data_IF_638128192941
#
_entry.id   IF_638128192941
#
_cell.length_a   1.000
_cell.length_b   1.000
_cell.length_c   1.000
_cell.angle_alpha   90.00
_cell.angle_beta   90.00
_cell.angle_gamma   90.00
#
_symmetry.space_group_name_H-M   'P 1'
#
loop_
_entity.id
_entity.type
_entity.pdbx_description
1 polymer ?
#
# COMPACT_ATOMS: atom_id res chain seq x y z
N UNK A 1 -17.08 -21.19 20.40
CA UNK A 1 -15.44 -20.62 19.54
C UNK A 1 -14.55 -20.14 21.29
N UNK A 2 -13.39 -20.66 21.41
CA UNK A 2 -13.07 -20.57 22.88
C UNK A 2 -11.68 -19.93 22.49
N UNK A 3 -12.14 -17.92 22.53
CA UNK A 3 -11.55 -16.65 22.45
C UNK A 3 -10.19 -16.92 22.90
N UNK A 4 -9.86 -16.86 24.24
CA UNK A 4 -9.17 -16.77 25.14
C UNK A 4 -7.99 -18.15 24.67
N UNK A 5 -8.32 -19.23 24.04
CA UNK A 5 -7.60 -20.08 23.32
C UNK A 5 -7.00 -19.54 22.22
N UNK A 6 -7.54 -18.82 21.35
CA UNK A 6 -7.20 -18.09 20.05
C UNK A 6 -6.03 -17.02 20.31
N UNK A 7 -6.49 -16.33 21.52
CA UNK A 7 -5.51 -15.17 21.78
C UNK A 7 -3.71 -15.51 22.71
N UNK A 8 -3.85 -16.32 23.18
CA UNK A 8 -3.04 -17.07 23.68
C UNK A 8 -2.62 -18.15 22.84
N UNK A 9 -2.94 -18.67 21.88
CA UNK A 9 -1.97 -19.32 20.77
C UNK A 9 -1.40 -18.10 19.66
N UNK A 10 -2.22 -16.82 19.58
CA UNK A 10 -1.59 -15.72 18.99
C UNK A 10 -0.54 -14.97 19.77
N UNK A 11 -0.66 -15.20 21.18
CA UNK A 11 0.84 -14.84 22.16
C UNK A 11 1.93 -15.65 21.83
N UNK A 12 1.41 -16.88 21.67
CA UNK A 12 2.89 -18.00 21.63
C UNK A 12 3.53 -17.70 20.36
N UNK A 13 2.51 -18.13 19.24
CA UNK A 13 3.15 -17.54 18.29
C UNK A 13 3.89 -16.51 17.60
N UNK A 14 3.63 -14.86 18.45
CA UNK A 14 4.24 -13.70 18.48
C UNK A 14 5.95 -14.20 19.21
N UNK A 15 5.84 -14.61 20.43
CA UNK A 15 7.26 -14.91 21.04
C UNK A 15 7.73 -16.10 20.14
N UNK A 16 7.25 -17.18 19.70
CA UNK A 16 8.28 -17.37 18.85
C UNK A 16 8.78 -16.79 17.46
N UNK A 17 8.26 -16.59 16.83
CA UNK A 17 8.35 -15.90 15.12
C UNK A 17 8.64 -14.36 15.30
N UNK A 18 8.36 -13.76 16.53
CA UNK A 18 8.66 -12.19 16.21
C UNK A 18 7.54 -11.81 16.04
N UNK A 19 6.24 -11.93 15.64
CA UNK A 19 5.63 -11.16 14.79
C UNK A 19 4.11 -12.03 14.35
N UNK A 20 2.84 -11.62 14.13
CA UNK A 20 2.09 -12.37 13.80
C UNK A 20 1.62 -12.36 12.39
N UNK A 21 2.12 -12.49 11.68
CA UNK A 21 2.48 -13.02 10.00
C UNK A 21 1.63 -14.55 10.47
N UNK A 22 1.21 -15.10 10.74
CA UNK A 22 0.18 -16.22 10.99
C UNK A 22 0.26 -16.65 9.12
N UNK A 23 1.09 -17.96 8.76
CA UNK A 23 0.43 -18.47 7.46
C UNK A 23 -0.82 -18.88 7.32
N UNK A 24 -1.59 -18.42 6.25
CA UNK A 24 -2.79 -19.20 5.96
C UNK A 24 -3.02 -20.98 6.43
N UNK A 25 -1.94 -21.89 6.07
CA UNK A 25 -2.29 -23.11 6.07
C UNK A 25 -1.45 -23.30 7.70
N UNK A 26 -0.91 -22.43 8.42
CA UNK A 26 -0.52 -22.91 9.67
C UNK A 26 -1.16 -23.66 10.37
N UNK A 27 -1.11 -24.74 11.05
CA UNK A 27 -1.09 -25.60 11.97
C UNK A 27 -0.06 -25.46 12.77
N UNK A 28 -1.09 -25.55 14.35
CA UNK A 28 -0.38 -25.89 15.56
C UNK A 28 0.47 -27.43 15.90
N UNK A 29 1.73 -27.66 15.89
CA UNK A 29 2.32 -28.94 15.65
C UNK A 29 1.46 -29.90 17.12
N UNK A 30 0.80 -31.17 16.48
CA UNK A 30 1.01 -31.97 17.91
C UNK A 30 2.16 -32.33 18.53
N UNK A 31 1.71 -32.50 19.89
CA UNK A 31 2.84 -33.18 20.72
C UNK A 31 4.11 -31.80 21.07
N UNK A 32 4.22 -30.59 20.01
CA UNK A 32 5.13 -29.95 20.70
C UNK A 32 5.18 -29.21 21.67
N UNK A 33 5.61 -29.06 22.68
CA UNK A 33 5.63 -28.77 24.01
C UNK A 33 6.14 -26.81 24.32
N UNK A 34 6.19 -26.61 23.33
CA UNK A 34 6.35 -25.29 23.43
C UNK A 34 4.86 -24.20 23.16
N UNK A 35 3.74 -24.93 22.74
CA UNK A 35 2.34 -25.13 22.72
C UNK A 35 1.74 -25.91 23.54
N UNK A 36 0.76 -24.78 24.61
CA UNK A 36 -0.26 -25.39 25.40
C UNK A 36 -1.41 -26.73 24.11
N UNK A 37 -0.72 -28.15 25.19
CA UNK A 37 -2.02 -29.33 24.77
C UNK A 37 -3.34 -29.12 23.66
N UNK A 38 -4.28 -28.22 24.61
CA UNK A 38 -5.28 -27.46 24.12
C UNK A 38 -5.20 -26.46 22.72
N UNK A 39 -4.12 -26.46 22.24
CA UNK A 39 -3.67 -25.70 21.01
C UNK A 39 -3.64 -26.53 19.84
N UNK A 40 -2.85 -27.88 19.91
CA UNK A 40 -2.27 -28.38 19.13
C UNK A 40 -3.60 -29.03 18.12
N UNK A 41 -3.01 -29.00 17.05
CA UNK A 41 -3.68 -29.47 15.64
C UNK A 41 -4.79 -27.79 15.47
N UNK A 42 -4.73 -27.35 16.42
CA UNK A 42 -5.17 -25.95 15.77
C UNK A 42 -5.34 -25.09 14.56
N UNK A 43 -6.02 -25.26 13.18
CA UNK A 43 -5.56 -23.82 12.20
C UNK A 43 -5.82 -23.12 12.69
N UNK A 44 -4.43 -22.36 13.12
CA UNK A 44 -4.62 -20.81 13.59
C UNK A 44 -4.14 -20.07 12.78
N UNK A 45 -3.94 -20.43 11.13
CA UNK A 45 -3.84 -19.61 9.96
C UNK A 45 -5.22 -19.21 9.85
N UNK A 46 -5.89 -20.00 9.99
CA UNK A 46 -7.24 -20.24 8.99
C UNK A 46 -8.05 -18.89 10.23
N UNK A 47 -8.00 -19.13 11.51
CA UNK A 47 -8.22 -18.65 12.83
C UNK A 47 -7.82 -16.68 12.11
N UNK A 48 -6.41 -16.67 11.91
CA UNK A 48 -6.02 -15.21 11.96
C UNK A 48 -6.92 -14.88 10.21
N UNK A 49 -7.36 -15.68 9.22
CA UNK A 49 -7.68 -15.18 8.18
C UNK A 49 -9.19 -14.58 8.90
N UNK A 50 -9.98 -15.32 9.43
CA UNK A 50 -11.49 -15.62 10.13
C UNK A 50 -11.03 -13.99 10.39
N UNK A 51 -10.59 -13.98 11.70
CA UNK A 51 -10.45 -12.34 11.96
C UNK A 51 -10.20 -11.10 11.41
N UNK A 52 -9.16 -11.48 10.45
CA UNK A 52 -9.13 -10.30 9.38
C UNK A 52 -10.57 -10.28 8.80
N UNK A 53 -11.15 -11.15 8.51
CA UNK A 53 -12.40 -10.57 7.62
C UNK A 53 -13.56 -10.42 8.54
N UNK A 54 -13.48 -10.49 9.68
CA UNK A 54 -14.44 -10.19 10.64
C UNK A 54 -14.08 -8.85 11.11
N UNK A 55 -12.99 -8.30 10.72
CA UNK A 55 -12.89 -7.18 11.49
C UNK A 55 -13.56 -6.43 11.96
N UNK A 56 -14.35 -5.84 11.13
CA UNK A 56 -15.88 -4.64 11.37
C UNK A 56 -16.85 -5.04 12.07
N UNK A 57 -16.92 -6.42 12.35
CA UNK A 57 -17.99 -6.67 13.52
C UNK A 57 -16.88 -7.73 14.74
N UNK A 58 -16.20 -7.11 14.80
CA UNK A 58 -15.79 -7.51 15.82
C UNK A 58 -15.98 -6.86 17.55
N UNK A 59 -16.13 -7.34 18.74
CA UNK A 59 -16.70 -6.77 19.38
C UNK A 59 -15.30 -5.95 20.16
N UNK A 60 -15.43 -4.71 20.63
CA UNK A 60 -14.63 -3.99 20.92
C UNK A 60 -13.66 -4.23 21.75
N UNK A 61 -14.08 -5.41 22.73
CA UNK A 61 -12.73 -6.04 23.67
C UNK A 61 -12.19 -6.70 23.24
N UNK A 62 -12.53 -7.62 22.17
CA UNK A 62 -11.95 -8.71 21.61
C UNK A 62 -10.80 -7.90 20.12
N UNK A 63 -11.45 -6.72 19.64
CA UNK A 63 -10.65 -5.75 18.58
C UNK A 63 -9.29 -4.99 19.79
N UNK A 64 -9.60 -4.41 20.64
CA UNK A 64 -8.33 -3.54 21.41
C UNK A 64 -7.37 -4.92 22.21
N UNK A 65 -7.73 -6.62 22.24
CA UNK A 65 -6.79 -7.27 23.08
C UNK A 65 -5.71 -7.08 21.69
N UNK A 66 -6.73 -7.56 20.37
CA UNK A 66 -5.59 -7.87 19.43
C UNK A 66 -4.83 -6.51 19.01
N UNK A 67 -5.46 -5.36 18.80
CA UNK A 67 -4.51 -3.84 18.81
C UNK A 67 -3.52 -4.13 19.63
N UNK A 68 -3.66 -4.23 20.99
CA UNK A 68 -2.62 -4.33 22.29
C UNK A 68 -1.59 -5.02 21.87
N UNK A 69 -1.67 -6.58 21.07
CA UNK A 69 -0.79 -7.30 20.73
C UNK A 69 0.00 -7.26 19.51
N UNK A 70 -0.06 -5.98 18.95
CA UNK A 70 0.39 -5.36 17.43
C UNK A 70 -0.42 -6.76 16.23
N UNK A 71 -1.75 -6.99 16.80
CA UNK A 71 -2.43 -7.63 15.44
C UNK A 71 -2.33 -6.71 14.50
N UNK A 72 -2.15 -7.34 13.05
CA UNK A 72 -2.39 -6.03 11.69
C UNK A 72 -3.58 -6.65 11.35
N UNK A 73 -5.22 -6.11 11.15
CA UNK A 73 -6.45 -6.83 10.50
C UNK A 73 -6.10 -6.87 8.80
N UNK A 74 -4.89 -5.95 8.69
CA UNK A 74 -5.22 -5.42 6.69
C UNK A 74 -4.55 -7.24 6.27
N UNK A 75 -4.08 -7.87 6.69
CA UNK A 75 -3.04 -9.25 6.58
C UNK A 75 -1.72 -9.26 5.60
N UNK A 76 -1.44 -10.08 5.50
CA UNK A 76 -0.24 -9.86 5.02
C UNK A 76 -0.01 -9.31 3.74
N UNK A 77 -0.49 -9.52 2.67
CA UNK A 77 -1.03 -8.47 1.69
C UNK A 77 -0.51 -7.00 1.77
N UNK A 78 -1.14 -6.70 3.03
CA UNK A 78 -1.00 -4.98 3.01
C UNK A 78 0.07 -4.80 3.88
N UNK A 79 1.64 -5.27 3.72
CA UNK A 79 2.99 -4.50 4.18
C UNK A 79 2.41 -3.02 4.54
N UNK A 80 1.75 -2.17 3.54
CA UNK A 80 1.70 -1.06 3.59
C UNK A 80 0.07 -0.47 4.95
N UNK A 81 0.57 -0.07 5.96
CA UNK A 81 -0.18 0.56 6.91
C UNK A 81 -0.96 1.87 6.59
N UNK A 82 -1.63 1.98 6.96
CA UNK A 82 -2.40 3.70 7.11
C UNK A 82 -1.29 4.84 7.18
N UNK A 83 -0.13 4.78 8.42
CA UNK A 83 0.94 5.85 7.89
C UNK A 83 1.32 5.87 6.97
N UNK A 84 1.74 4.60 6.04
CA UNK A 84 2.80 4.50 5.01
C UNK A 84 2.23 5.49 3.85
N UNK A 85 0.52 5.18 3.78
CA UNK A 85 -0.11 5.76 2.55
C UNK A 85 -0.33 7.54 2.95
N UNK A 86 -0.35 8.06 4.15
CA UNK A 86 -0.55 9.19 4.36
C UNK A 86 1.51 9.98 4.13
N UNK A 87 2.00 9.17 4.62
CA UNK A 87 3.62 9.30 4.13
C UNK A 87 3.72 9.42 2.93
N UNK A 88 3.86 8.56 1.94
CA UNK A 88 3.02 8.49 0.32
C UNK A 88 2.41 9.90 -0.21
N UNK A 89 1.20 10.41 0.77
CA UNK A 89 0.53 10.98 -0.03
C UNK A 89 0.90 12.32 0.07
N UNK A 90 1.74 12.88 1.28
CA UNK A 90 2.19 13.79 1.60
C UNK A 90 3.93 13.82 1.01
N UNK A 91 4.21 13.08 0.49
CA UNK A 91 5.38 13.22 -0.63
C UNK A 91 5.22 13.31 -1.78
N UNK A 92 4.32 12.72 -2.03
CA UNK A 92 3.53 13.28 -3.31
C UNK A 92 3.15 14.98 -3.77
N UNK A 93 2.38 15.31 -2.92
CA UNK A 93 2.11 16.57 -2.29
C UNK A 93 3.08 17.84 -2.40
N UNK A 94 4.52 16.96 -1.42
CA UNK A 94 5.56 17.79 -1.79
C UNK A 94 6.46 17.96 -3.13
N UNK A 95 6.20 16.81 -4.13
CA UNK A 95 6.60 16.90 -5.15
C UNK A 95 5.98 17.02 -6.50
N UNK A 96 5.04 17.48 -6.48
CA UNK A 96 4.15 17.47 -7.25
C UNK A 96 2.87 19.31 -6.24
N UNK A 97 3.23 19.40 -5.45
CA UNK A 97 2.29 21.03 -4.93
C UNK A 97 1.06 20.39 -5.22
N UNK A 98 0.44 19.07 -5.58
CA UNK A 98 -0.99 18.67 -5.35
C UNK A 98 -1.37 17.56 -4.62
N UNK A 99 -2.77 17.17 -4.38
CA UNK A 99 -2.99 15.59 -4.04
C UNK A 99 -3.74 14.99 -5.22
N UNK A 100 -3.74 15.37 -6.78
CA UNK A 100 -4.46 14.91 -7.61
C UNK A 100 -3.45 13.43 -8.33
N UNK A 101 -3.86 12.56 -7.50
CA UNK A 101 -2.87 11.40 -7.76
C UNK A 101 -3.51 10.48 -9.09
N UNK A 102 -2.54 10.51 -10.32
CA UNK A 102 -3.48 9.78 -11.03
C UNK A 102 -3.66 8.23 -11.01
N UNK A 103 -4.68 7.72 -11.46
CA UNK A 103 -5.08 6.27 -11.06
C UNK A 103 -4.00 5.00 -11.19
N UNK A 104 -3.61 5.57 -12.34
CA UNK A 104 -2.06 4.29 -12.28
C UNK A 104 -0.89 4.56 -11.82
N UNK A 105 -0.79 5.75 -10.98
CA UNK A 105 0.71 5.88 -10.69
C UNK A 105 1.23 4.84 -9.63
N UNK A 106 2.23 4.87 -9.79
CA UNK A 106 2.96 3.87 -8.82
C UNK A 106 4.14 4.87 -8.32
N UNK A 107 4.81 4.31 -7.24
CA UNK A 107 6.08 5.10 -6.76
C UNK A 107 6.59 4.44 -7.62
N UNK A 108 8.14 5.31 -7.86
CA UNK A 108 9.42 4.79 -8.55
C UNK A 108 10.15 3.76 -7.24
N UNK A 109 10.72 3.31 -7.31
CA UNK A 109 11.82 2.60 -6.67
C UNK A 109 12.92 3.18 -6.60
N UNK A 110 13.54 3.15 -5.90
CA UNK A 110 15.47 3.44 -5.31
C UNK A 110 15.03 5.22 -5.65
N UNK A 111 14.20 5.73 -5.54
CA UNK A 111 13.96 7.22 -5.97
C UNK A 111 13.57 8.02 -4.26
N UNK A 112 14.89 8.91 -3.53
CA UNK A 112 15.07 9.30 -2.37
C UNK A 112 13.59 10.36 -1.85
N UNK A 113 13.24 10.99 -2.86
CA UNK A 113 12.08 11.66 -2.51
C UNK A 113 11.22 10.75 -2.05
N UNK A 114 11.20 10.11 -1.97
CA UNK A 114 9.67 8.64 -1.46
C UNK A 114 10.30 7.65 -0.15
N UNK A 115 9.63 7.60 0.60
CA UNK A 115 10.38 6.76 1.96
C UNK A 115 10.44 5.41 1.58
N UNK A 116 11.38 4.51 1.66
CA UNK A 116 11.32 2.90 0.88
C UNK A 116 10.19 2.25 1.43
N UNK A 117 9.81 2.05 2.79
CA UNK A 117 9.00 1.45 2.77
C UNK A 117 7.73 1.39 1.75
N UNK A 118 7.36 2.86 1.34
CA UNK A 118 6.36 2.80 0.23
C UNK A 118 6.83 2.91 -1.64
N UNK A 119 7.91 2.05 -1.72
CA UNK A 119 8.67 1.99 -2.82
C UNK A 119 7.77 1.18 -4.07
N UNK A 120 7.09 1.34 -4.63
CA UNK A 120 6.66 0.29 -5.75
C UNK A 120 5.01 0.37 -5.43
N UNK A 121 4.47 0.96 -4.04
CA UNK A 121 3.42 1.31 -4.15
C UNK A 121 2.45 1.87 -5.27
N UNK A 122 1.45 0.95 -5.52
CA UNK A 122 0.49 1.92 -6.25
C UNK A 122 -0.57 2.80 -5.61
N UNK A 123 -0.08 3.56 -5.53
CA UNK A 123 -0.20 5.17 -4.74
C UNK A 123 -1.79 5.40 -5.64
N UNK A 124 -1.42 5.35 -7.53
CA UNK A 124 -3.13 5.83 -7.67
C UNK A 124 -4.12 5.09 -7.63
N UNK A 125 -3.79 3.67 -7.07
CA UNK A 125 -4.89 2.91 -7.00
C UNK A 125 -5.67 2.86 -5.44
N UNK A 126 -4.22 3.28 -4.50
CA UNK A 126 -4.86 3.71 -2.92
C UNK A 126 -5.99 4.87 -2.98
N UNK A 127 -5.44 5.77 -3.69
CA UNK A 127 -6.23 6.97 -3.78
C UNK A 127 -7.86 6.65 -4.21
N UNK A 128 -7.95 6.37 -5.31
CA UNK A 128 -8.86 5.74 -6.00
C UNK A 128 -9.97 4.53 -4.92
N UNK A 129 -9.30 3.93 -4.00
CA UNK A 129 -9.78 3.25 -2.97
C UNK A 129 -10.29 3.74 -1.64
N UNK A 130 -9.90 5.14 -1.49
CA UNK A 130 -9.89 6.22 -0.43
C UNK A 130 -10.79 6.90 -0.66
N UNK A 131 -10.85 6.99 -2.02
CA UNK A 131 -12.20 7.73 -2.60
C UNK A 131 -13.52 6.68 -2.54
N UNK A 132 -13.63 5.72 -3.20
CA UNK A 132 -14.61 4.72 -2.81
C UNK A 132 -15.04 4.49 -1.58
N UNK A 133 -13.72 4.43 -0.58
CA UNK A 133 -14.75 4.31 0.72
C UNK A 133 -14.95 5.45 1.51
N UNK A 134 -15.33 6.66 0.86
CA UNK A 134 -15.74 7.97 1.24
C UNK A 134 -16.32 8.02 2.69
N UNK A 135 -17.45 7.21 2.62
CA UNK A 135 -18.64 6.88 3.81
C UNK A 135 -19.08 6.31 4.50
N UNK A 136 -17.58 5.63 4.43
CA UNK A 136 -17.51 4.23 5.86
C UNK A 136 -15.68 4.37 5.99
N UNK A 137 -15.22 5.45 6.21
CA UNK A 137 -13.89 5.98 6.28
C UNK A 137 -14.19 6.32 7.57
N UNK A 138 -13.07 5.76 8.44
CA UNK A 138 -12.91 6.27 10.47
C UNK A 138 -13.00 7.65 9.57
N UNK A 139 -13.59 8.42 11.37
CA UNK A 139 -13.04 9.74 11.79
C UNK A 139 -11.64 10.73 11.95
N UNK A 140 -11.09 9.22 12.15
CA UNK A 140 -9.24 9.72 12.62
C UNK A 140 -8.79 9.66 10.94
N UNK A 141 -9.03 8.51 10.38
CA UNK A 141 -8.80 8.65 9.06
C UNK A 141 -9.39 9.60 7.63
N UNK A 142 -10.43 10.03 8.02
CA UNK A 142 -10.82 11.53 7.49
C UNK A 142 -10.69 12.56 7.84
N UNK A 143 -9.92 12.85 9.07
CA UNK A 143 -8.88 13.86 9.70
C UNK A 143 -7.67 14.28 9.48
N UNK A 144 -7.40 12.88 9.35
CA UNK A 144 -5.57 13.37 8.55
C UNK A 144 -5.76 13.78 7.00
N UNK A 145 -6.83 13.20 6.06
CA UNK A 145 -7.00 13.20 4.82
C UNK A 145 -7.41 14.82 4.94
N UNK A 146 -7.99 15.59 5.74
CA UNK A 146 -8.96 16.58 5.66
C UNK A 146 -7.08 17.66 5.81
N UNK A 147 -6.85 17.14 7.07
CA UNK A 147 -5.26 18.01 7.28
C UNK A 147 -4.14 18.37 5.91
N UNK A 148 -4.14 17.07 5.34
CA UNK A 148 -3.01 16.92 4.07
C UNK A 148 -3.82 17.68 3.03
N UNK A 149 -5.05 18.30 2.76
CA UNK A 149 -5.85 18.93 1.80
C UNK A 149 -6.09 17.69 0.64
N UNK A 150 -6.59 16.64 1.07
CA UNK A 150 -7.20 15.68 0.25
C UNK A 150 -8.42 16.03 -0.87
N UNK A 151 -8.36 15.76 -2.20
CA UNK A 151 -9.31 16.07 -3.02
C UNK A 151 -9.97 14.72 -3.39
N UNK A 152 -11.21 15.10 -2.79
CA UNK A 152 -12.41 14.22 -2.59
C UNK A 152 -12.79 13.95 -4.40
N UNK A 153 -12.86 14.87 -5.27
CA UNK A 153 -13.47 14.91 -6.15
C UNK A 153 -12.29 15.22 -7.52
N UNK A 154 -12.14 14.61 -8.20
CA UNK A 154 -11.32 15.14 -9.64
C UNK A 154 -11.99 15.36 -10.93
N UNK A 155 -11.81 16.11 -11.06
CA UNK A 155 -12.05 16.48 -12.86
C UNK A 155 -11.80 15.48 -13.80
N UNK A 156 -12.96 14.75 -14.40
CA UNK A 156 -12.20 13.93 -15.33
C UNK A 156 -11.05 14.31 -16.43
N UNK A 157 -9.75 13.97 -16.90
CA UNK A 157 -9.47 14.66 -17.96
C UNK A 157 -9.96 14.02 -19.21
N UNK A 158 -10.45 14.50 -19.90
CA UNK A 158 -10.38 14.57 -21.38
C UNK A 158 -9.31 13.68 -21.97
N UNK A 159 -9.47 12.74 -22.76
CA UNK A 159 -8.28 11.93 -23.59
C UNK A 159 -8.26 12.74 -24.19
N UNK A 160 -7.03 13.24 -24.29
CA UNK A 160 -5.97 14.01 -25.24
C UNK A 160 -5.88 12.56 -25.78
N UNK A 161 -6.29 12.49 -27.53
CA UNK A 161 -5.78 11.66 -28.53
C UNK A 161 -4.68 11.82 -28.79
N UNK A 162 -3.79 10.62 -28.78
CA UNK A 162 -2.23 10.95 -29.38
C UNK A 162 -2.57 11.18 -31.08
N UNK A 163 -2.24 12.67 -30.95
CA UNK A 163 -1.63 12.89 -31.40
C UNK A 163 -0.87 12.14 -32.13
N UNK A 164 -0.48 11.64 -33.24
CA UNK A 164 0.69 11.01 -34.24
C UNK A 164 2.02 11.84 -34.46
N UNK A 165 2.84 11.23 -33.58
CA UNK A 165 4.28 12.11 -33.69
C UNK A 165 4.88 12.09 -34.96
N UNK A 166 4.66 13.30 -35.73
CA UNK A 166 5.31 13.68 -36.96
C UNK A 166 6.84 13.95 -36.81
N UNK A 167 7.16 13.14 -36.94
CA UNK A 167 8.79 12.69 -36.82
C UNK A 167 9.40 12.03 -37.87
N UNK A 168 10.21 12.21 -39.17
CA UNK A 168 11.01 13.89 -39.90
C UNK A 168 11.40 12.93 -41.44
N UNK A 169 11.17 13.65 -42.14
CA UNK A 169 11.35 13.17 -43.32
C UNK A 169 13.02 13.36 -43.68
N UNK A 170 13.11 12.28 -43.78
CA UNK A 170 14.81 11.81 -44.12
C UNK A 170 15.08 11.80 -45.48
N UNK A 171 15.50 12.94 -46.47
CA UNK A 171 16.42 13.39 -47.25
C UNK A 171 16.27 14.76 -47.99
N UNK A 172 17.54 14.87 -47.99
CA UNK A 172 18.48 15.42 -48.89
C UNK A 172 18.30 17.48 -48.76
N UNK A 173 19.77 17.96 -48.81
CA UNK A 173 20.43 18.51 -49.33
C UNK A 173 21.46 18.91 -48.75
N UNK A 174 23.21 18.56 -48.69
CA UNK A 174 23.61 19.49 -48.77
C UNK A 174 24.26 21.00 -49.38
N UNK A 175 24.51 21.72 -49.35
CA UNK A 175 24.65 23.10 -50.05
C UNK A 175 25.71 23.30 -50.79
N UNK A 176 26.55 23.53 -51.62
CA UNK A 176 27.79 23.74 -52.53
C UNK A 176 28.33 25.05 -51.75
N UNK A 177 29.31 25.09 -51.16
CA UNK A 177 30.70 26.01 -51.67
C UNK A 177 31.84 26.27 -52.48
N UNK A 178 32.26 27.17 -53.26
CA UNK A 178 32.98 27.39 -54.07
C UNK A 178 33.18 29.06 -53.90
N UNK A 179 34.56 29.00 -53.60
CA UNK A 179 35.34 30.47 -54.10
C UNK A 179 36.11 31.50 -52.57
N UNK A 180 36.60 31.87 -52.64
CA UNK A 180 37.96 32.27 -52.98
C UNK A 180 38.99 32.90 -51.92
N UNK A 181 40.48 32.86 -52.10
CA UNK A 181 41.71 33.49 -51.78
C UNK A 181 42.75 32.91 -52.01
N UNK A 182 43.64 33.38 -53.05
CA UNK A 182 44.66 34.25 -53.49
C UNK A 182 45.56 34.71 -52.43
N UNK A 183 46.91 33.72 -51.98
CA UNK A 183 47.83 34.58 -51.23
C UNK A 183 48.97 34.28 -51.71
N UNK A 184 49.75 34.54 -52.66
CA UNK A 184 51.60 34.47 -52.52
C UNK A 184 52.27 33.48 -53.12
#
# INVERSE_FOLDING_TARGET
>A
MNWQLHLDALTRYKQLHGNLHVPYRFIIPQNDARWQSEAWNLSLGNIVHKLRQKAASLPAEQRIALETMGFVFGGIKNKISWTDKLNALQAFKTIHGHLNVPGQFKIPSQNLQWPENVWNMKLGAVVCNIRKASNSLDDIKRLHLVELGFVWHTKKKRKLAQNPTIELNRNQTAPPNTTTTKTT
#
